data_IF_956072605384
#
_entry.id   IF_956072605384
#
_cell.length_a   1.000
_cell.length_b   1.000
_cell.length_c   1.000
_cell.angle_alpha   90.00
_cell.angle_beta   90.00
_cell.angle_gamma   90.00
#
_symmetry.space_group_name_H-M   'P 1'
#
loop_
_entity.id
_entity.type
_entity.pdbx_description
1 polymer ?
#
# COMPACT_ATOMS: atom_id res chain seq x y z
N UNK A 1 -21.81 62.81 27.42
CA UNK A 1 -20.92 61.77 28.91
C UNK A 1 -21.70 61.08 28.87
N UNK A 2 -21.36 59.49 28.44
CA UNK A 2 -20.07 59.32 28.50
C UNK A 2 -19.73 58.04 27.54
N UNK A 3 -18.54 58.02 26.88
CA UNK A 3 -17.99 57.19 25.88
C UNK A 3 -17.81 56.19 27.12
N UNK A 4 -16.93 55.05 26.50
CA UNK A 4 -16.02 53.89 26.58
C UNK A 4 -15.64 53.67 27.58
N UNK A 5 -15.21 51.51 27.81
CA UNK A 5 -14.67 50.94 27.09
C UNK A 5 -14.84 49.95 26.97
N UNK A 6 -14.58 48.89 26.09
CA UNK A 6 -14.82 47.46 25.51
C UNK A 6 -13.20 47.74 25.08
N UNK A 7 -12.38 47.47 26.49
CA UNK A 7 -11.04 46.88 25.97
C UNK A 7 -10.82 45.34 25.22
N UNK A 8 -9.82 45.89 24.48
CA UNK A 8 -9.45 44.59 23.70
C UNK A 8 -9.00 43.47 24.90
N UNK A 9 -9.82 41.85 24.78
CA UNK A 9 -9.10 40.82 25.63
C UNK A 9 -7.92 41.02 24.97
N UNK A 10 -7.13 41.18 25.36
CA UNK A 10 -5.75 40.32 24.93
C UNK A 10 -5.46 39.54 25.90
N UNK A 11 -5.63 38.06 24.62
CA UNK A 11 -4.93 36.99 25.30
C UNK A 11 -3.71 36.77 24.92
N UNK A 12 -3.11 37.38 26.24
CA UNK A 12 -1.69 37.10 25.92
C UNK A 12 -0.93 35.40 26.23
N UNK A 13 -1.62 34.45 25.30
CA UNK A 13 -0.89 33.17 25.55
C UNK A 13 0.62 33.12 25.17
N UNK A 14 1.09 32.60 26.66
CA UNK A 14 2.93 32.55 26.66
C UNK A 14 3.45 32.01 25.60
N UNK A 15 4.16 32.18 24.91
CA UNK A 15 4.96 31.16 24.00
C UNK A 15 5.85 30.18 24.69
N UNK A 16 5.36 28.76 25.67
CA UNK A 16 5.78 28.12 26.38
C UNK A 16 5.47 26.98 26.83
N UNK A 17 5.53 25.88 25.96
CA UNK A 17 5.20 24.47 26.73
C UNK A 17 3.74 24.27 26.25
N UNK A 18 3.15 24.74 25.24
CA UNK A 18 2.00 23.79 24.31
C UNK A 18 2.81 22.27 24.40
N UNK A 19 3.14 21.40 25.03
CA UNK A 19 3.74 19.90 24.63
C UNK A 19 2.80 19.70 23.63
N UNK A 20 4.03 19.65 21.89
CA UNK A 20 3.89 19.27 20.55
C UNK A 20 3.79 17.69 20.68
N UNK A 21 3.80 16.94 21.99
CA UNK A 21 3.77 16.00 22.03
C UNK A 21 2.00 16.00 21.58
N UNK A 22 1.56 15.38 20.97
CA UNK A 22 0.57 14.41 20.52
C UNK A 22 -0.85 14.56 19.77
N UNK A 23 -0.64 16.32 19.44
CA UNK A 23 -1.86 16.66 18.23
C UNK A 23 -2.32 15.15 17.56
N UNK A 24 -1.13 14.32 16.92
CA UNK A 24 -1.48 13.77 16.00
C UNK A 24 -1.42 12.21 15.75
N UNK A 25 -1.31 11.88 17.10
CA UNK A 25 -2.01 10.62 17.55
C UNK A 25 -3.70 10.66 17.63
N UNK A 26 -4.14 11.66 17.74
CA UNK A 26 -5.80 12.68 18.07
C UNK A 26 -6.29 12.19 16.31
N UNK A 27 -5.16 12.64 15.41
CA UNK A 27 -5.73 12.51 13.79
C UNK A 27 -5.33 11.38 13.33
N UNK A 28 -4.43 10.64 13.71
CA UNK A 28 -4.21 9.48 13.00
C UNK A 28 -4.78 8.05 13.60
N UNK A 29 -6.62 7.81 13.74
CA UNK A 29 -6.88 6.96 13.94
C UNK A 29 -7.15 5.91 13.26
N UNK A 30 -7.50 4.47 13.69
CA UNK A 30 -7.68 3.61 13.26
C UNK A 30 -9.33 4.03 11.99
N UNK A 31 -9.68 4.84 12.25
CA UNK A 31 -10.79 5.27 11.37
C UNK A 31 -10.41 5.64 10.34
N UNK A 32 -9.28 6.93 10.67
CA UNK A 32 -8.03 7.86 9.56
C UNK A 32 -8.00 6.66 9.09
N UNK A 33 -6.93 5.80 9.39
CA UNK A 33 -6.44 4.61 8.51
C UNK A 33 -7.28 4.40 7.60
N UNK A 34 -8.83 3.58 7.77
CA UNK A 34 -9.44 2.70 7.44
C UNK A 34 -9.68 3.63 5.80
N UNK A 35 -10.27 5.09 5.84
CA UNK A 35 -10.61 5.57 5.40
C UNK A 35 -9.10 5.81 4.49
N UNK A 36 -8.23 6.35 4.40
CA UNK A 36 -6.86 6.26 4.09
C UNK A 36 -6.82 5.15 3.05
N UNK A 37 -6.93 3.87 3.53
CA UNK A 37 -6.83 2.70 2.11
C UNK A 37 -8.16 2.73 1.98
N UNK A 38 -9.26 3.18 1.66
CA UNK A 38 -10.40 3.16 0.44
C UNK A 38 -10.18 4.02 0.18
N UNK A 39 -9.75 5.42 0.14
CA UNK A 39 -9.33 6.68 -0.89
C UNK A 39 -7.88 6.16 -1.83
N UNK A 40 -6.84 5.61 -1.39
CA UNK A 40 -5.78 5.40 -2.06
C UNK A 40 -5.31 4.68 -3.53
N UNK A 41 -7.30 3.83 -3.24
CA UNK A 41 -7.13 3.08 -4.11
C UNK A 41 -7.80 3.69 -5.59
N UNK A 42 -8.34 4.85 -5.10
CA UNK A 42 -8.93 5.88 -6.55
C UNK A 42 -7.71 6.93 -6.98
N UNK A 43 -6.72 7.17 -6.04
CA UNK A 43 -5.83 7.86 -6.73
C UNK A 43 -4.79 7.15 -7.72
N UNK A 44 -4.04 8.22 -8.59
CA UNK A 44 -3.01 8.06 -9.36
C UNK A 44 -1.77 7.12 -8.81
N UNK A 45 -0.79 6.37 -9.41
CA UNK A 45 -0.07 6.17 -8.98
C UNK A 45 1.57 7.12 -8.92
N UNK A 46 1.23 8.38 -9.62
CA UNK A 46 2.25 9.21 -9.56
C UNK A 46 1.09 10.08 -7.93
N UNK A 47 0.47 10.59 -8.22
CA UNK A 47 -0.24 10.89 -6.52
C UNK A 47 0.42 10.45 -5.44
N UNK A 48 0.27 8.58 -5.49
CA UNK A 48 0.76 7.82 -4.06
C UNK A 48 2.27 8.11 -4.19
N UNK A 49 2.77 8.15 -4.70
CA UNK A 49 4.50 8.45 -4.82
C UNK A 49 4.92 9.39 -3.88
N UNK A 50 3.97 10.73 -4.71
CA UNK A 50 4.10 12.20 -4.30
C UNK A 50 4.29 12.62 -3.34
N UNK A 51 2.67 11.72 -1.91
CA UNK A 51 2.30 11.42 -0.36
C UNK A 51 3.48 10.68 -0.15
N UNK A 52 4.17 9.81 -0.38
CA UNK A 52 5.06 8.36 0.36
C UNK A 52 6.02 9.65 0.69
N UNK A 53 6.40 10.54 -0.29
CA UNK A 53 7.80 11.10 -0.56
C UNK A 53 7.24 12.42 0.42
N UNK A 54 6.44 13.04 0.69
CA UNK A 54 6.03 13.51 1.04
C UNK A 54 5.56 13.46 2.94
N UNK A 55 5.61 12.22 3.52
CA UNK A 55 4.88 11.90 4.18
C UNK A 55 5.94 11.21 5.09
N UNK A 56 7.23 10.61 4.15
CA UNK A 56 8.22 9.83 5.22
C UNK A 56 9.68 11.11 5.44
N UNK A 57 9.11 12.70 5.14
CA UNK A 57 9.90 13.71 5.81
C UNK A 57 8.74 14.47 6.46
N UNK A 58 7.38 14.61 6.66
CA UNK A 58 7.05 15.59 7.46
C UNK A 58 6.25 14.48 8.64
N UNK A 59 5.74 13.11 8.30
CA UNK A 59 5.62 12.46 9.46
C UNK A 59 6.25 10.65 9.35
N UNK A 60 7.55 11.11 9.52
CA UNK A 60 8.11 9.93 9.71
C UNK A 60 7.97 8.99 11.15
N UNK A 61 7.29 9.56 12.15
CA UNK A 61 6.99 8.68 13.34
C UNK A 61 5.83 7.80 12.85
N UNK A 62 4.77 8.26 12.06
CA UNK A 62 3.90 7.23 11.64
C UNK A 62 3.83 6.30 10.69
N UNK A 63 4.46 5.65 10.88
CA UNK A 63 4.46 4.30 9.77
C UNK A 63 3.35 3.36 9.11
N UNK A 64 2.50 3.34 9.64
CA UNK A 64 1.41 2.54 9.42
C UNK A 64 0.23 3.63 8.00
N UNK A 65 0.78 4.58 8.12
CA UNK A 65 0.49 5.52 7.15
C UNK A 65 0.72 5.60 5.67
N UNK A 66 2.40 5.39 6.03
CA UNK A 66 3.49 4.86 4.79
C UNK A 66 3.12 3.42 4.55
N UNK A 67 2.57 2.76 5.25
CA UNK A 67 2.81 1.45 4.96
C UNK A 67 1.25 0.88 3.64
N UNK A 68 0.27 2.11 4.28
CA UNK A 68 -0.59 2.06 3.13
C UNK A 68 -0.58 2.71 1.99
N UNK A 69 0.56 3.47 1.55
CA UNK A 69 0.61 3.57 0.73
C UNK A 69 1.49 3.17 -0.50
N UNK A 70 2.85 2.30 0.79
CA UNK A 70 3.64 1.53 -0.10
C UNK A 70 3.17 0.26 -0.64
N UNK A 71 2.29 -0.55 0.27
CA UNK A 71 0.97 -1.84 0.01
C UNK A 71 -0.06 -1.07 -1.22
N UNK A 72 -0.48 -0.19 -1.58
CA UNK A 72 -0.72 0.34 -2.98
C UNK A 72 -0.27 0.44 -3.86
N UNK A 73 0.81 1.25 -3.63
CA UNK A 73 1.78 1.09 -4.73
C UNK A 73 2.33 -0.50 -5.24
N UNK A 74 2.87 -1.25 -4.07
CA UNK A 74 3.21 -2.68 -4.77
C UNK A 74 2.41 -3.35 -5.46
N UNK A 75 1.33 -3.07 -4.97
CA UNK A 75 -0.10 -3.82 -5.53
C UNK A 75 -0.11 -3.91 -6.75
N UNK A 76 0.35 -2.24 -7.22
CA UNK A 76 0.08 -2.03 -8.66
C UNK A 76 1.06 -2.09 -9.58
N UNK A 77 2.26 -2.17 -9.17
CA UNK A 77 3.41 -2.66 -9.94
C UNK A 77 3.30 -4.25 -9.58
N UNK A 78 2.83 -5.17 -8.80
CA UNK A 78 2.41 -6.35 -8.80
C UNK A 78 1.41 -6.80 -10.80
N UNK A 79 0.17 -6.21 -10.39
CA UNK A 79 -0.68 -6.05 -11.10
C UNK A 79 -0.49 -5.62 -13.03
N UNK A 80 0.68 -4.59 -12.72
CA UNK A 80 1.60 -4.43 -13.63
C UNK A 80 2.46 -5.40 -14.12
N UNK A 81 2.98 -6.08 -13.42
CA UNK A 81 4.34 -7.12 -13.89
C UNK A 81 3.57 -8.33 -14.14
N UNK A 82 2.70 -8.60 -13.79
CA UNK A 82 1.81 -9.88 -13.93
C UNK A 82 0.87 -9.45 -15.44
N UNK A 83 0.52 -8.47 -15.52
CA UNK A 83 0.19 -8.17 -17.08
C UNK A 83 1.21 -8.34 -17.93
N UNK A 84 2.08 -7.71 -17.73
CA UNK A 84 3.28 -7.92 -18.71
C UNK A 84 3.79 -8.96 -18.69
N UNK A 85 4.11 -10.07 -17.79
CA UNK A 85 4.58 -11.51 -17.80
C UNK A 85 3.78 -12.38 -18.78
N UNK A 86 2.19 -11.88 -19.09
CA UNK A 86 1.89 -12.42 -19.74
C UNK A 86 2.33 -12.89 -21.12
N UNK A 87 2.29 -11.50 -22.02
CA UNK A 87 2.39 -10.82 -23.47
C UNK A 87 4.11 -11.31 -23.56
N UNK A 88 5.19 -12.05 -22.12
CA UNK A 88 6.21 -12.20 -22.85
C UNK A 88 6.79 -13.52 -22.78
N UNK A 89 7.32 -13.46 -24.14
CA UNK A 89 8.49 -14.85 -24.36
C UNK A 89 9.37 -15.73 -23.23
N UNK A 90 8.82 -17.15 -22.83
CA UNK A 90 9.84 -17.66 -21.87
C UNK A 90 11.06 -17.63 -21.49
N UNK A 91 11.60 -17.19 -22.60
CA UNK A 91 12.85 -16.45 -22.41
C UNK A 91 13.32 -15.01 -21.92
N UNK A 92 12.65 -14.39 -21.83
CA UNK A 92 12.53 -13.16 -21.09
C UNK A 92 12.06 -13.00 -19.82
N UNK A 93 11.40 -14.04 -18.90
CA UNK A 93 11.21 -14.32 -17.91
C UNK A 93 12.45 -14.60 -17.08
N UNK A 94 12.93 -15.46 -17.29
CA UNK A 94 14.67 -15.25 -16.86
C UNK A 94 15.20 -14.21 -16.31
N UNK A 95 15.41 -13.76 -17.66
CA UNK A 95 15.95 -11.81 -17.34
C UNK A 95 15.27 -11.10 -16.35
N UNK A 96 14.08 -11.13 -16.16
CA UNK A 96 13.16 -10.92 -15.32
C UNK A 96 13.15 -10.78 -13.94
N UNK A 97 13.28 -12.78 -13.50
CA UNK A 97 13.70 -12.96 -12.36
C UNK A 97 15.32 -12.37 -12.31
N UNK A 98 16.25 -12.43 -12.67
CA UNK A 98 17.61 -11.84 -12.25
C UNK A 98 17.09 -10.23 -12.06
N UNK A 99 15.91 -9.81 -12.52
CA UNK A 99 16.43 -8.41 -12.32
C UNK A 99 15.64 -7.78 -11.28
N UNK A 100 14.51 -8.80 -10.77
CA UNK A 100 13.81 -8.10 -9.45
C UNK A 100 14.04 -9.69 -8.47
N UNK A 101 15.08 -9.77 -8.62
CA UNK A 101 16.17 -10.89 -7.28
C UNK A 101 16.09 -10.45 -5.91
N UNK A 102 15.65 -9.29 -5.72
CA UNK A 102 15.35 -8.38 -4.46
C UNK A 102 14.09 -8.62 -4.18
N UNK A 103 13.37 -8.93 -4.85
CA UNK A 103 11.59 -8.40 -4.22
C UNK A 103 11.00 -9.89 -4.27
N UNK A 104 10.88 -10.82 -3.49
CA UNK A 104 10.12 -11.96 -3.71
C UNK A 104 9.12 -12.20 -4.36
N UNK A 105 8.12 -11.26 -3.82
CA UNK A 105 6.56 -11.47 -4.24
C UNK A 105 6.96 -11.43 -6.10
N UNK A 106 7.59 -11.00 -6.58
CA UNK A 106 7.72 -10.59 -7.52
C UNK A 106 8.20 -11.96 -8.62
N UNK A 107 9.35 -12.47 -7.85
CA UNK A 107 9.90 -13.87 -8.14
C UNK A 107 8.80 -14.57 -8.22
N UNK A 108 7.92 -14.71 -7.04
CA UNK A 108 7.11 -15.70 -6.67
C UNK A 108 6.05 -15.83 -7.97
N UNK A 109 5.50 -14.32 -8.38
CA UNK A 109 4.82 -14.25 -10.24
C UNK A 109 5.65 -14.64 -11.00
N UNK A 110 6.72 -14.51 -10.87
CA UNK A 110 7.54 -14.79 -12.55
C UNK A 110 7.90 -16.62 -12.43
N UNK A 111 7.77 -17.05 -11.42
CA UNK A 111 7.98 -18.30 -11.42
C UNK A 111 7.12 -19.31 -11.83
N UNK A 112 5.88 -18.52 -11.02
CA UNK A 112 4.33 -19.36 -10.90
C UNK A 112 3.86 -19.15 -12.69
N UNK A 113 4.16 -17.91 -13.17
CA UNK A 113 4.41 -17.98 -14.29
C UNK A 113 4.70 -18.76 -15.59
N UNK A 114 6.07 -18.81 -15.26
CA UNK A 114 7.06 -19.47 -15.84
C UNK A 114 6.98 -21.29 -15.31
N UNK A 115 6.29 -21.58 -14.56
CA UNK A 115 5.39 -23.00 -14.31
C UNK A 115 4.34 -23.55 -15.18
N UNK A 116 3.88 -21.96 -15.29
CA UNK A 116 2.45 -22.18 -16.28
C UNK A 116 2.94 -22.48 -17.63
N UNK A 117 3.83 -21.53 -18.16
CA UNK A 117 4.21 -21.92 -19.61
C UNK A 117 5.30 -22.93 -20.25
N UNK A 118 5.88 -23.54 -19.02
CA UNK A 118 5.96 -24.75 -19.17
C UNK A 118 5.68 -26.38 -19.40
N UNK A 119 4.19 -25.39 -19.25
CA UNK A 119 3.36 -27.10 -18.91
C UNK A 119 2.86 -27.38 -17.95
N UNK A 120 3.64 -27.36 -16.67
CA UNK A 120 3.53 -27.58 -15.41
C UNK A 120 1.83 -27.72 -14.88
N UNK A 121 1.20 -28.45 -15.12
CA UNK A 121 0.41 -28.80 -13.99
C UNK A 121 -0.04 -27.86 -12.92
N UNK A 122 -0.84 -26.97 -12.76
CA UNK A 122 -1.44 -26.17 -12.06
C UNK A 122 -1.59 -26.65 -10.71
N UNK A 123 -1.20 -26.60 -9.75
CA UNK A 123 -1.42 -27.23 -8.15
C UNK A 123 -2.43 -28.88 -8.30
N UNK A 124 -1.72 -29.66 -7.78
CA UNK A 124 -2.75 -30.92 -7.67
C UNK A 124 -4.34 -30.46 -7.13
N UNK A 125 -4.99 -30.57 -8.03
CA UNK A 125 -6.53 -30.28 -7.47
C UNK A 125 -6.59 -30.89 -6.07
N UNK A 126 -6.91 -30.05 -5.19
CA UNK A 126 -7.41 -30.80 -3.32
C UNK A 126 -8.46 -31.79 -3.56
N UNK A 127 -8.83 -32.07 -4.50
CA UNK A 127 -9.74 -32.45 -5.65
C UNK A 127 -9.64 -34.60 -5.98
N UNK A 128 -8.94 -34.94 -6.05
CA UNK A 128 -7.82 -36.45 -6.10
C UNK A 128 -8.61 -37.23 -4.79
N UNK A 129 -9.83 -36.88 -4.47
CA UNK A 129 -10.35 -37.72 -3.31
C UNK A 129 -11.81 -38.15 -3.37
N UNK A 130 -12.39 -38.02 -4.01
CA UNK A 130 -13.92 -38.64 -3.88
C UNK A 130 -14.41 -39.37 -5.33
N UNK A 131 -13.90 -40.65 -5.62
CA UNK A 131 -14.25 -41.51 -6.46
C UNK A 131 -15.91 -41.77 -6.82
N UNK A 132 -16.25 -41.07 -8.07
CA UNK A 132 -17.80 -41.18 -9.02
C UNK A 132 -18.00 -42.62 -9.02
N UNK A 133 -18.44 -43.36 -8.01
CA UNK A 133 -19.84 -44.54 -8.07
C UNK A 133 -20.06 -44.95 -6.98
N UNK A 134 -21.24 -44.80 -6.89
CA UNK A 134 -22.10 -45.70 -6.60
C UNK A 134 -23.52 -46.06 -7.33
N UNK A 135 -23.28 -46.68 -8.35
CA UNK A 135 -24.82 -47.15 -8.83
C UNK A 135 -25.47 -48.52 -7.93
N UNK A 136 -26.32 -48.42 -7.27
CA UNK A 136 -26.95 -48.74 -7.02
C UNK A 136 -28.75 -48.51 -6.76
#
# INVERSE_FOLDING_TARGET
MSSAQQGPISVSVAPGDMQLEDLRDYYITAEYLERMRSRVIDWTTTSIQAQLDLFQQSIPDYPEVLDILESELHRRRLNLLNRSIRELPDAQLEALLLKYKSVPDYQEVIQTWMAIKSGANRLPDRAAGVPARIQI
#
